data_IF_114500952642
#
_entry.id   IF_114500952642
#
_cell.length_a   1.000
_cell.length_b   1.000
_cell.length_c   1.000
_cell.angle_alpha   90.00
_cell.angle_beta   90.00
_cell.angle_gamma   90.00
#
_symmetry.space_group_name_H-M   'P 1'
#
loop_
_entity.id
_entity.type
_entity.pdbx_description
1 polymer ?
#
# COMPACT_ATOMS: atom_id res chain seq x y z
N UNK A 1 -7.70 16.05 42.84
CA UNK A 1 -7.62 14.86 42.05
C UNK A 1 -6.32 14.26 41.34
N UNK A 2 -5.85 13.87 41.75
CA UNK A 2 -4.58 13.06 41.71
C UNK A 2 -4.72 12.07 40.42
N UNK A 3 -4.10 12.49 39.36
CA UNK A 3 -4.19 11.51 38.43
C UNK A 3 -3.59 10.33 37.99
N UNK A 4 -4.30 9.17 37.49
CA UNK A 4 -3.68 7.68 37.64
C UNK A 4 -2.80 7.76 36.18
N UNK A 5 -1.50 7.58 36.94
CA UNK A 5 -0.27 7.34 36.05
C UNK A 5 -0.37 6.36 35.11
N UNK A 6 -0.99 6.74 34.01
CA UNK A 6 -0.42 5.20 32.88
C UNK A 6 0.59 5.07 32.88
N UNK A 7 0.76 3.48 33.01
CA UNK A 7 1.69 2.75 32.92
C UNK A 7 1.75 2.50 31.25
N UNK A 8 2.34 2.52 30.46
CA UNK A 8 2.82 2.13 28.81
C UNK A 8 3.40 0.68 29.61
N UNK A 9 2.54 -0.65 28.78
CA UNK A 9 3.49 -1.96 28.64
C UNK A 9 4.63 -1.29 27.81
N UNK A 10 5.66 -2.09 28.52
CA UNK A 10 6.98 -1.61 27.52
C UNK A 10 6.80 -2.59 26.85
N UNK A 11 6.36 -3.53 26.51
CA UNK A 11 6.48 -4.40 25.46
C UNK A 11 6.14 -4.24 24.27
N UNK A 12 7.19 -3.22 23.50
CA UNK A 12 7.24 -2.53 21.72
C UNK A 12 7.39 -3.87 21.36
N UNK A 13 6.53 -3.50 20.46
CA UNK A 13 6.75 -4.43 18.98
C UNK A 13 8.08 -3.63 18.15
N UNK A 14 8.91 -5.18 18.10
CA UNK A 14 10.49 -4.61 16.85
C UNK A 14 10.15 -5.22 15.90
N UNK A 15 9.14 -5.72 15.28
CA UNK A 15 8.90 -5.96 13.63
C UNK A 15 9.59 -5.09 12.92
N UNK A 16 10.63 -5.93 11.82
CA UNK A 16 11.18 -5.07 11.00
C UNK A 16 10.39 -4.70 9.93
N UNK A 17 10.38 -3.12 9.52
CA UNK A 17 9.38 -2.84 8.48
C UNK A 17 9.73 -3.11 6.79
N UNK A 18 9.54 -3.64 6.05
CA UNK A 18 10.82 -4.26 5.26
C UNK A 18 10.35 -2.77 4.22
N UNK A 19 9.25 -2.24 4.05
CA UNK A 19 8.82 -1.45 3.04
C UNK A 19 7.25 -0.59 3.17
N UNK A 20 6.80 0.32 2.67
CA UNK A 20 5.50 0.74 2.75
C UNK A 20 4.41 0.61 1.55
N UNK A 21 3.09 0.48 1.95
CA UNK A 21 2.42 0.94 0.73
C UNK A 21 1.56 1.98 0.92
N UNK A 22 1.66 3.01 -0.44
CA UNK A 22 0.79 3.67 -0.42
C UNK A 22 -0.45 3.26 -1.37
N UNK A 23 -1.58 3.19 -1.05
CA UNK A 23 -2.77 3.00 -2.28
C UNK A 23 -3.48 4.32 -2.41
N UNK A 24 -3.29 4.75 -3.61
CA UNK A 24 -4.45 6.15 -3.52
C UNK A 24 -5.78 5.72 -4.48
N UNK A 25 -6.76 6.18 -3.44
CA UNK A 25 -7.81 5.71 -4.29
C UNK A 25 -8.81 7.09 -4.94
N UNK A 26 -9.41 6.56 -6.06
CA UNK A 26 -10.27 7.15 -6.72
C UNK A 26 -11.70 6.61 -6.54
N UNK A 27 -12.90 6.99 -7.19
CA UNK A 27 -14.17 6.96 -7.77
C UNK A 27 -13.70 6.41 -8.91
N UNK A 28 -13.80 4.90 -9.12
CA UNK A 28 -14.14 4.22 -10.25
C UNK A 28 -15.02 5.13 -11.64
N UNK A 29 -16.14 4.91 -11.30
CA UNK A 29 -17.55 5.52 -11.91
C UNK A 29 -17.44 7.29 -12.17
N UNK A 30 -16.41 7.93 -11.64
CA UNK A 30 -16.44 9.45 -12.09
C UNK A 30 -15.33 9.28 -12.33
N UNK A 31 -15.59 10.09 -13.87
CA UNK A 31 -13.80 10.14 -15.13
C UNK A 31 -12.99 11.17 -14.45
N UNK A 32 -13.74 12.48 -13.34
CA UNK A 32 -12.91 13.25 -13.13
C UNK A 32 -12.05 12.97 -11.84
N UNK A 33 -12.13 11.99 -10.88
CA UNK A 33 -11.91 11.28 -10.23
C UNK A 33 -10.47 10.23 -10.71
N UNK A 34 -11.32 9.71 -11.77
CA UNK A 34 -10.16 8.42 -12.48
C UNK A 34 -8.93 9.58 -13.34
N UNK A 35 -9.70 10.58 -13.94
CA UNK A 35 -8.58 11.05 -14.42
C UNK A 35 -7.30 11.75 -13.21
N UNK A 36 -7.49 12.23 -12.69
CA UNK A 36 -6.66 12.35 -11.34
C UNK A 36 -6.11 11.46 -10.72
N UNK A 37 -6.70 10.32 -10.47
CA UNK A 37 -5.65 9.30 -10.31
C UNK A 37 -4.39 9.25 -11.07
N UNK A 38 -4.77 8.93 -12.58
CA UNK A 38 -3.89 8.79 -13.69
C UNK A 38 -3.21 9.99 -13.70
N UNK A 39 -3.44 10.89 -13.77
CA UNK A 39 -2.36 12.11 -13.62
C UNK A 39 -1.21 12.01 -12.35
N UNK A 40 -1.99 11.65 -11.45
CA UNK A 40 -0.65 11.34 -10.10
C UNK A 40 -0.21 10.52 -9.86
N UNK A 41 -0.72 9.37 -10.41
CA UNK A 41 0.32 8.44 -10.92
C UNK A 41 1.24 8.48 -12.09
N UNK A 42 0.71 9.19 -13.16
CA UNK A 42 2.30 9.65 -13.70
C UNK A 42 2.95 10.79 -13.18
N UNK A 43 2.84 11.59 -12.22
CA UNK A 43 3.48 12.16 -11.74
C UNK A 43 4.47 11.58 -10.69
N UNK A 44 3.77 10.70 -10.20
CA UNK A 44 4.82 9.94 -8.88
C UNK A 44 5.74 8.82 -10.04
N UNK A 45 5.65 8.54 -10.97
CA UNK A 45 6.71 7.76 -11.99
C UNK A 45 7.46 8.65 -12.01
N UNK A 46 7.15 9.93 -12.36
CA UNK A 46 8.14 10.85 -13.25
C UNK A 46 9.16 10.93 -11.80
N UNK A 47 8.65 10.93 -10.80
CA UNK A 47 9.43 11.31 -9.45
C UNK A 47 10.26 9.75 -9.16
N UNK A 48 9.96 8.84 -9.68
CA UNK A 48 10.52 7.34 -9.50
C UNK A 48 12.12 7.73 -10.47
N UNK A 49 11.62 7.96 -11.55
CA UNK A 49 11.99 7.77 -12.87
C UNK A 49 13.29 9.18 -12.58
N UNK A 50 13.17 9.87 -12.16
CA UNK A 50 14.44 11.08 -11.70
C UNK A 50 14.95 10.29 -10.41
N UNK A 51 14.38 9.68 -9.61
CA UNK A 51 15.28 9.13 -8.47
C UNK A 51 14.98 9.87 -7.19
N UNK A 52 14.02 11.05 -7.67
CA UNK A 52 13.75 11.47 -6.69
C UNK A 52 12.94 10.34 -5.19
N UNK A 53 11.91 9.79 -5.63
CA UNK A 53 11.61 8.15 -5.20
C UNK A 53 12.46 7.12 -5.67
N UNK A 54 13.25 7.19 -5.62
CA UNK A 54 14.16 6.05 -6.68
C UNK A 54 14.03 4.47 -5.72
N UNK A 55 13.79 4.25 -4.71
CA UNK A 55 13.55 3.11 -3.99
C UNK A 55 12.12 2.90 -4.20
N UNK A 56 11.17 3.48 -4.68
CA UNK A 56 9.50 3.04 -4.72
C UNK A 56 9.45 3.05 -6.40
N UNK A 57 8.40 2.00 -6.56
CA UNK A 57 7.42 1.31 -7.61
C UNK A 57 6.40 1.65 -7.95
N UNK A 58 6.11 1.79 -8.90
CA UNK A 58 4.56 1.27 -9.37
C UNK A 58 4.18 0.09 -10.45
N UNK A 59 5.19 -0.51 -10.93
CA UNK A 59 5.36 -1.74 -11.93
C UNK A 59 5.36 -3.30 -10.99
N UNK A 60 5.98 -3.01 -9.83
CA UNK A 60 5.71 -4.02 -8.93
C UNK A 60 4.75 -5.16 -9.20
N UNK A 61 4.25 -6.37 -8.46
CA UNK A 61 3.58 -7.53 -8.75
C UNK A 61 1.93 -6.41 -8.12
N UNK A 62 1.90 -6.04 -7.37
CA UNK A 62 0.75 -5.54 -6.79
C UNK A 62 0.37 -4.08 -7.84
N UNK A 63 1.28 -3.58 -8.30
CA UNK A 63 1.18 -1.84 -8.42
C UNK A 63 0.53 -1.61 -9.23
N UNK A 64 -0.75 -2.28 -9.83
CA UNK A 64 -1.76 -2.53 -10.94
C UNK A 64 -2.42 -1.23 -10.76
N UNK A 65 -3.08 -0.44 -11.52
CA UNK A 65 -4.22 0.36 -11.80
C UNK A 65 -5.39 -0.34 -11.66
N UNK A 66 -6.12 -0.42 -10.81
CA UNK A 66 -7.70 -1.14 -10.25
C UNK A 66 -8.66 0.12 -10.59
N UNK A 67 -9.52 -0.37 -11.61
CA UNK A 67 -10.73 0.36 -11.79
C UNK A 67 -11.74 -0.38 -11.05
N UNK A 68 -11.64 -0.77 -9.69
CA UNK A 68 -12.88 -1.29 -8.95
C UNK A 68 -12.51 -1.38 -7.73
N UNK A 69 -12.95 -2.43 -6.85
CA UNK A 69 -12.56 -2.86 -5.57
C UNK A 69 -11.56 -4.41 -6.22
N UNK A 70 -10.44 -4.34 -5.06
CA UNK A 70 -9.68 -5.65 -5.57
C UNK A 70 -8.79 -5.74 -3.90
N UNK A 71 -8.93 -7.42 -3.50
CA UNK A 71 -8.27 -7.65 -2.49
C UNK A 71 -8.99 -6.51 -1.23
N UNK A 72 -8.53 -5.86 -0.30
CA UNK A 72 -9.16 -5.11 1.19
C UNK A 72 -9.21 -4.13 0.64
N UNK A 73 -9.10 -3.56 -0.45
CA UNK A 73 -9.49 -2.14 -0.94
C UNK A 73 -10.94 -1.63 -1.97
N UNK A 74 -11.64 -0.87 -1.38
CA UNK A 74 -13.03 -0.96 -1.22
C UNK A 74 -13.80 -0.23 -2.41
N UNK A 75 -12.86 0.67 -3.21
CA UNK A 75 -13.41 1.56 -4.60
C UNK A 75 -11.85 1.28 -5.46
N UNK A 76 -11.72 1.61 -6.36
CA UNK A 76 -10.85 2.10 -7.35
C UNK A 76 -9.00 2.64 -6.59
N UNK A 77 -8.41 1.89 -6.84
CA UNK A 77 -6.87 2.44 -6.54
C UNK A 77 -5.94 2.25 -7.72
N UNK A 78 -4.39 2.74 -6.96
CA UNK A 78 -3.09 2.14 -7.48
C UNK A 78 -2.36 2.32 -6.66
N UNK A 79 -1.18 1.37 -6.30
CA UNK A 79 -0.48 1.31 -5.20
C UNK A 79 0.91 1.48 -5.91
N UNK A 80 1.46 2.72 -4.86
CA UNK A 80 2.65 2.79 -5.09
C UNK A 80 3.37 2.33 -4.00
N UNK A 81 4.86 1.23 -4.32
CA UNK A 81 5.13 0.51 -2.92
C UNK A 81 6.95 1.07 -3.02
N UNK A 82 7.33 1.50 -1.80
CA UNK A 82 8.29 2.55 -1.29
C UNK A 82 9.26 1.13 -0.17
N UNK A 83 10.51 1.27 -0.47
CA UNK A 83 11.27 0.55 0.41
C UNK A 83 11.53 1.67 1.67
N UNK A 84 11.63 1.10 3.15
CA UNK A 84 11.81 1.93 4.38
C UNK A 84 12.52 3.00 3.75
N UNK A 85 13.86 3.08 3.02
CA UNK A 85 14.66 3.93 2.77
C UNK A 85 13.91 5.42 2.10
N UNK A 86 13.13 5.12 1.59
CA UNK A 86 12.32 6.32 0.58
C UNK A 86 11.13 6.57 1.00
N UNK A 87 10.40 6.17 2.67
CA UNK A 87 9.37 6.57 3.24
C UNK A 87 9.04 7.74 3.47
N UNK A 88 10.32 8.67 3.99
CA UNK A 88 10.38 10.14 4.47
C UNK A 88 9.90 10.87 2.73
N UNK A 89 10.44 10.93 1.59
CA UNK A 89 10.72 11.55 0.82
C UNK A 89 8.85 11.38 -0.12
N UNK A 90 8.55 9.92 -0.69
CA UNK A 90 7.46 10.07 0.04
C UNK A 90 6.33 10.41 0.26
N UNK A 91 6.53 10.34 1.59
CA UNK A 91 5.16 10.56 2.71
C UNK A 91 5.18 12.38 2.54
N UNK A 92 6.36 13.25 2.30
CA UNK A 92 6.24 14.09 1.94
C UNK A 92 5.79 15.25 0.82
N UNK A 93 6.08 13.96 -0.58
CA UNK A 93 5.21 14.53 -1.61
C UNK A 93 3.79 14.06 -1.40
N UNK A 94 3.52 13.07 -1.45
CA UNK A 94 2.06 12.45 -1.23
C UNK A 94 1.14 13.44 -0.19
N UNK A 95 1.49 13.68 1.16
CA UNK A 95 0.89 14.72 1.70
C UNK A 95 0.92 16.02 1.26
N UNK A 96 1.65 16.89 0.26
CA UNK A 96 1.62 17.95 -0.51
C UNK A 96 0.48 17.93 -1.67
N UNK A 97 0.75 17.12 -2.51
CA UNK A 97 0.78 16.83 -3.83
C UNK A 97 -0.25 15.50 -4.36
N UNK A 98 -1.26 15.04 -3.63
CA UNK A 98 -2.29 13.79 -4.10
C UNK A 98 -3.55 14.34 -4.15
N UNK A 99 -3.78 16.10 -4.63
CA UNK A 99 -5.16 16.67 -4.53
C UNK A 99 -6.01 15.94 -3.69
N UNK A 100 -7.23 15.64 -4.02
CA UNK A 100 -8.35 15.36 -3.59
C UNK A 100 -8.06 13.63 -3.24
N UNK A 101 -7.20 13.14 -3.44
CA UNK A 101 -7.43 11.66 -3.51
C UNK A 101 -7.20 10.81 -2.16
N UNK A 102 -7.81 10.36 -1.69
CA UNK A 102 -7.21 9.46 -0.20
C UNK A 102 -6.34 8.56 -0.62
N UNK A 103 -5.38 8.45 0.71
CA UNK A 103 -4.52 7.26 0.36
C UNK A 103 -4.41 6.58 1.88
N UNK A 104 -4.20 5.25 1.54
CA UNK A 104 -4.05 4.54 2.58
C UNK A 104 -2.24 4.29 2.71
N UNK A 105 -2.15 4.63 3.70
CA UNK A 105 -0.10 4.44 4.03
C UNK A 105 -0.22 3.02 4.96
N UNK A 106 0.56 1.90 4.65
CA UNK A 106 0.61 1.07 5.74
C UNK A 106 2.31 0.61 5.87
N UNK A 107 2.81 -0.11 6.92
CA UNK A 107 3.98 -0.66 6.67
C UNK A 107 3.97 -1.98 5.82
N UNK A 108 5.01 -2.75 5.56
CA UNK A 108 4.71 -4.00 5.34
C UNK A 108 6.01 -4.82 6.35
N UNK A 109 5.26 -5.36 6.95
CA UNK A 109 5.23 -6.64 8.17
C UNK A 109 5.18 -7.83 7.85
N UNK A 110 5.55 -9.36 8.66
CA UNK A 110 4.54 -10.13 8.20
C UNK A 110 3.22 -10.46 9.09
N UNK A 111 2.54 -9.07 9.43
CA UNK A 111 1.37 -8.72 10.10
C UNK A 111 0.45 -8.15 9.34
N UNK A 112 -0.06 -8.53 7.90
CA UNK A 112 -0.73 -8.20 7.68
C UNK A 112 -2.49 -7.19 8.09
N UNK A 113 -3.19 -8.29 8.27
CA UNK A 113 -4.33 -7.49 9.44
C UNK A 113 -3.97 -6.69 10.30
N UNK A 114 -2.50 -6.19 11.30
CA UNK A 114 -2.22 -5.33 11.97
C UNK A 114 -1.74 -4.08 11.23
N UNK A 115 -0.96 -4.62 9.49
CA UNK A 115 -0.36 -3.47 9.13
C UNK A 115 -1.51 -2.87 8.20
N UNK A 116 -2.53 -3.26 8.19
CA UNK A 116 -3.41 -2.53 7.37
C UNK A 116 -4.49 -1.49 8.06
N UNK A 117 -4.43 -2.28 9.37
CA UNK A 117 -5.73 -1.32 10.70
C UNK A 117 -4.91 -0.58 11.55
N UNK A 118 -4.41 -1.20 12.43
CA UNK A 118 -3.58 -0.35 14.23
C UNK A 118 -2.50 0.46 13.23
N UNK A 119 -1.96 -0.30 12.36
CA UNK A 119 -0.66 0.80 12.21
C UNK A 119 -0.33 1.64 10.54
N UNK A 120 -2.09 1.16 10.16
CA UNK A 120 -2.06 1.98 8.96
C UNK A 120 -2.34 3.44 9.43
N UNK A 121 -1.88 4.32 8.47
CA UNK A 121 -2.01 5.43 8.15
C UNK A 121 -2.71 6.06 7.00
N UNK A 122 -3.69 7.39 6.69
CA UNK A 122 -4.37 8.03 6.67
C UNK A 122 -3.83 9.53 5.66
N UNK A 123 -3.49 9.57 4.75
CA UNK A 123 -3.89 10.89 3.85
C UNK A 123 -4.60 11.60 3.50
N UNK A 124 -5.33 11.93 4.26
CA UNK A 124 -7.02 12.45 3.76
C UNK A 124 -7.83 11.75 4.64
N UNK A 125 -8.89 11.49 3.64
CA UNK A 125 -9.71 10.65 4.40
C UNK A 125 -9.78 8.95 4.72
N UNK A 126 -10.20 8.45 5.29
CA UNK A 126 -10.00 7.28 5.72
C UNK A 126 -11.30 6.68 5.17
N UNK A 127 -11.23 5.09 4.40
CA UNK A 127 -12.60 4.36 4.23
C UNK A 127 -11.77 2.92 4.48
N UNK A 128 -13.40 2.45 5.19
CA UNK A 128 -13.09 1.21 5.42
C UNK A 128 -12.49 0.11 4.56
N UNK A 129 -11.34 -0.46 5.20
CA UNK A 129 -11.29 -1.53 4.29
C UNK A 129 -12.27 -3.44 4.47
N UNK A 130 -11.88 -3.65 3.19
CA UNK A 130 -12.88 -5.80 3.97
C UNK A 130 -11.18 -6.14 4.01
N UNK A 131 -11.43 -6.24 5.02
CA UNK A 131 -10.56 -7.25 5.81
C UNK A 131 -10.74 -8.46 5.89
N UNK A 132 -11.75 -8.91 5.06
CA UNK A 132 -12.07 -10.64 5.06
C UNK A 132 -10.79 -11.43 3.85
N UNK A 133 -10.16 -10.00 3.05
CA UNK A 133 -9.25 -10.41 2.33
C UNK A 133 -7.56 -10.33 2.82
N UNK A 134 -7.55 -10.31 4.05
CA UNK A 134 -6.19 -10.22 4.71
C UNK A 134 -5.75 -11.71 5.62
N UNK A 135 -4.63 -11.98 5.62
CA UNK A 135 -4.16 -13.23 6.27
C UNK A 135 -3.23 -12.34 7.67
N UNK A 136 -3.59 -13.55 8.57
CA UNK A 136 -2.67 -12.98 10.18
C UNK A 136 -1.14 -12.90 9.99
N UNK A 137 -0.57 -13.84 9.07
CA UNK A 137 0.94 -13.68 8.70
C UNK A 137 1.10 -14.23 7.34
N UNK A 138 1.74 -12.86 6.79
CA UNK A 138 2.60 -13.49 5.07
C UNK A 138 3.32 -13.67 4.90
N UNK A 139 3.31 -14.78 4.38
CA UNK A 139 4.70 -15.84 3.81
C UNK A 139 5.39 -14.50 2.58
N UNK A 140 6.61 -14.60 2.79
CA UNK A 140 7.44 -13.75 2.54
C UNK A 140 7.11 -13.16 0.63
N UNK A 141 6.75 -12.10 0.64
CA UNK A 141 6.12 -11.54 -0.66
C UNK A 141 7.63 -10.71 -1.07
N UNK A 142 7.72 -10.51 -2.57
CA UNK A 142 8.55 -9.89 -3.39
C UNK A 142 8.15 -8.69 -2.98
N UNK A 143 8.93 -7.94 -2.12
CA UNK A 143 8.57 -6.26 -1.97
C UNK A 143 9.07 -5.53 -2.70
N UNK A 144 8.41 -4.52 -2.76
CA UNK A 144 8.47 -3.53 -3.94
C UNK A 144 9.14 -3.58 -5.26
N UNK A 145 9.55 -5.49 -5.63
CA UNK A 145 10.69 -5.45 -6.91
C UNK A 145 9.84 -4.63 -7.74
N UNK A 146 10.82 -3.61 -8.33
CA UNK A 146 10.60 -2.59 -9.72
C UNK A 146 10.55 -3.55 -10.92
N UNK A 147 11.93 -4.84 -10.84
CA UNK A 147 11.78 -5.68 -11.89
C UNK A 147 11.06 -6.55 -12.13
N UNK A 148 9.59 -6.48 -11.59
CA UNK A 148 8.60 -7.89 -11.21
C UNK A 148 7.76 -7.32 -12.76
N UNK A 149 7.27 -8.62 -13.37
CA UNK A 149 7.95 -9.79 -13.47
C UNK A 149 9.46 -9.41 -14.05
N UNK A 150 10.65 -9.84 -13.64
CA UNK A 150 11.80 -10.11 -14.44
C UNK A 150 11.30 -11.12 -15.50
N UNK A 151 11.71 -10.99 -17.31
CA UNK A 151 11.55 -11.87 -18.04
C UNK A 151 11.78 -13.57 -17.83
N UNK A 152 10.90 -14.06 -17.86
CA UNK A 152 10.90 -15.63 -18.38
C UNK A 152 10.44 -16.60 -17.55
N UNK A 153 9.37 -16.85 -16.21
CA UNK A 153 8.84 -18.19 -16.12
C UNK A 153 7.88 -17.89 -15.78
N UNK A 154 6.58 -18.17 -17.50
CA UNK A 154 5.32 -18.19 -17.22
C UNK A 154 4.75 -19.07 -16.53
N UNK A 155 5.46 -20.09 -16.30
CA UNK A 155 4.99 -21.50 -15.55
C UNK A 155 5.36 -21.02 -13.60
N UNK A 156 6.25 -20.40 -13.39
CA UNK A 156 5.86 -19.83 -12.29
C UNK A 156 5.13 -18.69 -12.32
N UNK A 157 3.82 -19.15 -11.95
CA UNK A 157 2.94 -18.64 -10.92
C UNK A 157 3.11 -19.06 -9.50
N UNK A 158 3.44 -17.56 -8.75
CA UNK A 158 3.32 -17.59 -7.48
C UNK A 158 1.67 -18.06 -7.23
N UNK A 159 1.36 -19.12 -6.50
CA UNK A 159 0.18 -19.46 -6.43
C UNK A 159 -0.65 -18.71 -5.21
N UNK A 160 -1.80 -17.94 -5.85
CA UNK A 160 -2.35 -16.68 -5.51
C UNK A 160 -3.33 -17.02 -4.72
N UNK A 161 -4.09 -18.38 -4.87
CA UNK A 161 -5.13 -19.18 -3.87
C UNK A 161 -5.67 -20.05 -4.89
N UNK A 162 -4.70 -20.87 -3.97
CA UNK A 162 -4.81 -22.31 -4.42
C UNK A 162 -5.31 -22.79 -2.61
N UNK A 163 -6.56 -22.41 -2.14
CA UNK A 163 -7.70 -23.19 -2.17
C UNK A 163 -8.88 -22.54 -1.42
N UNK A 164 -9.55 -22.05 -2.33
CA UNK A 164 -11.32 -22.39 -1.82
C UNK A 164 -12.01 -22.82 -2.69
N UNK A 165 -12.76 -24.00 -2.18
CA UNK A 165 -14.02 -24.02 -2.33
C UNK A 165 -14.73 -23.55 -0.77
N UNK A 166 -15.55 -22.36 -0.86
CA UNK A 166 -16.04 -22.18 0.45
C UNK A 166 -17.24 -23.24 -0.16
N UNK A 167 -18.38 -23.65 0.98
CA UNK A 167 -19.24 -24.07 1.20
C UNK A 167 -20.43 -22.87 0.97
#
# INVERSE_FOLDING_TARGET
>A
LVGAAFAFNKDWDLDSIRAYHFHAYFFQHNNKSTAEALAFRHEVNQLIDSGYLGECTTTCRLCRFYRGPDGPHPIGNFLTCCNSSSIKPALDFFAKNRGSLPVLVHPLTEREIDDHTNRAMWIGHSLPLDESFLEEVLEPIDICDKDWPPNKDPHIVPTYFATTPSP
#
